data_IF_120485681545
#
_entry.id   IF_120485681545
#
_cell.length_a   1.000
_cell.length_b   1.000
_cell.length_c   1.000
_cell.angle_alpha   90.00
_cell.angle_beta   90.00
_cell.angle_gamma   90.00
#
_symmetry.space_group_name_H-M   'P 1'
#
loop_
_entity.id
_entity.type
_entity.pdbx_description
1 polymer ?
#
# COMPACT_ATOMS: atom_id res chain seq x y z
N UNK A 1 -21.34 20.71 -21.76
CA UNK A 1 -21.88 20.71 -20.36
C UNK A 1 -20.46 19.96 -19.67
N UNK A 2 -19.93 20.91 -18.79
CA UNK A 2 -19.25 20.81 -17.97
C UNK A 2 -19.57 19.66 -17.00
N UNK A 3 -18.55 18.19 -16.40
CA UNK A 3 -19.04 17.17 -16.27
C UNK A 3 -19.58 17.06 -14.87
N UNK A 4 -20.99 17.05 -14.52
CA UNK A 4 -21.14 16.59 -12.70
C UNK A 4 -19.49 16.54 -11.82
N UNK A 5 -18.96 15.95 -12.20
CA UNK A 5 -17.67 15.63 -10.56
C UNK A 5 -16.91 16.95 -10.87
N UNK A 6 -16.82 17.95 -12.04
CA UNK A 6 -15.90 18.88 -12.08
C UNK A 6 -16.56 20.02 -11.67
N UNK A 7 -18.10 20.38 -11.51
CA UNK A 7 -18.58 21.34 -10.94
C UNK A 7 -18.64 20.78 -9.47
N UNK A 8 -18.62 19.63 -8.78
CA UNK A 8 -18.72 19.43 -7.63
C UNK A 8 -17.12 19.22 -7.24
N UNK A 9 -16.59 19.30 -7.74
CA UNK A 9 -14.69 19.80 -7.32
C UNK A 9 -14.69 20.78 -7.23
N UNK A 10 -15.37 21.89 -7.51
CA UNK A 10 -15.22 23.28 -7.78
C UNK A 10 -15.99 23.60 -6.48
N UNK A 11 -17.35 23.47 -6.54
CA UNK A 11 -18.03 23.57 -5.09
C UNK A 11 -17.28 23.46 -4.09
N UNK A 12 -16.80 22.02 -3.41
CA UNK A 12 -15.87 21.41 -2.84
C UNK A 12 -14.83 22.34 -1.87
N UNK A 13 -14.17 22.95 -3.59
CA UNK A 13 -13.01 23.89 -3.56
C UNK A 13 -13.24 25.33 -3.12
N UNK A 14 -14.55 25.73 -3.08
CA UNK A 14 -15.18 27.03 -2.71
C UNK A 14 -15.42 26.97 -1.08
N UNK A 15 -15.72 25.60 -0.41
CA UNK A 15 -16.54 25.54 1.03
C UNK A 15 -17.67 25.19 0.58
N UNK A 16 -18.24 25.01 -0.47
CA UNK A 16 -19.68 24.53 -0.58
C UNK A 16 -20.02 22.98 -1.11
N UNK A 17 -19.19 21.92 -0.05
CA UNK A 17 -19.09 20.80 0.35
C UNK A 17 -20.70 19.93 0.67
N UNK A 18 -21.63 20.28 1.12
CA UNK A 18 -23.13 19.91 1.18
C UNK A 18 -23.44 19.96 -0.45
N UNK A 19 -23.23 20.90 -0.93
CA UNK A 19 -23.99 21.71 -2.77
C UNK A 19 -23.09 20.27 -3.83
N UNK A 20 -21.94 20.17 -3.30
CA UNK A 20 -21.05 19.45 -4.39
C UNK A 20 -21.61 17.90 -4.05
N UNK A 21 -22.05 17.27 -2.64
CA UNK A 21 -21.96 16.17 -2.29
C UNK A 21 -23.57 15.72 -3.24
N UNK A 22 -24.75 17.18 -2.87
CA UNK A 22 -26.27 16.93 -3.45
C UNK A 22 -25.98 16.90 -5.18
N UNK A 23 -25.11 17.80 -5.53
CA UNK A 23 -24.97 17.45 -6.92
C UNK A 23 -24.61 16.18 -7.47
N UNK A 24 -23.71 15.36 -7.07
CA UNK A 24 -23.40 14.17 -7.19
C UNK A 24 -24.13 13.02 -6.86
N UNK A 25 -25.18 13.09 -5.78
CA UNK A 25 -26.40 12.24 -5.51
C UNK A 25 -27.33 12.14 -6.69
N UNK A 26 -27.20 13.02 -7.45
CA UNK A 26 -28.03 13.39 -8.63
C UNK A 26 -28.01 12.82 -10.19
N UNK A 27 -26.77 12.64 -10.09
CA UNK A 27 -25.74 12.52 -11.11
C UNK A 27 -25.56 11.18 -11.92
N UNK A 28 -25.89 10.49 -12.69
CA UNK A 28 -25.83 9.44 -13.17
C UNK A 28 -24.89 9.06 -14.49
N UNK A 29 -23.54 9.78 -14.02
CA UNK A 29 -22.46 9.53 -15.31
C UNK A 29 -21.28 8.82 -14.55
N UNK A 30 -20.52 8.02 -15.19
CA UNK A 30 -19.78 7.08 -14.42
C UNK A 30 -18.97 8.14 -13.62
N UNK A 31 -18.26 9.44 -13.89
CA UNK A 31 -17.50 9.93 -13.00
C UNK A 31 -17.74 10.88 -11.83
N UNK A 32 -18.82 11.39 -12.15
CA UNK A 32 -19.66 11.81 -10.73
C UNK A 32 -19.87 10.29 -9.72
N UNK A 33 -20.62 9.49 -10.50
CA UNK A 33 -20.96 8.30 -9.49
C UNK A 33 -19.38 7.67 -8.92
N UNK A 34 -18.48 7.92 -9.14
CA UNK A 34 -16.78 7.55 -9.39
C UNK A 34 -16.14 8.38 -8.19
N UNK A 35 -16.43 9.91 -8.30
CA UNK A 35 -16.11 10.61 -7.65
C UNK A 35 -16.67 10.58 -6.31
N UNK A 36 -18.42 10.54 -6.05
CA UNK A 36 -19.13 10.26 -4.87
C UNK A 36 -18.83 8.88 -4.05
N UNK A 37 -17.86 8.02 -4.90
CA UNK A 37 -17.76 6.80 -4.05
C UNK A 37 -16.43 6.92 -3.46
N UNK A 38 -15.21 7.99 -3.85
CA UNK A 38 -14.34 8.23 -2.99
C UNK A 38 -14.67 9.12 -2.19
N UNK A 39 -15.75 10.18 -2.37
CA UNK A 39 -16.19 10.94 -0.74
C UNK A 39 -17.03 10.06 0.14
N UNK A 40 -17.32 9.18 -0.15
CA UNK A 40 -17.80 8.51 0.61
C UNK A 40 -17.22 7.35 1.59
N UNK A 41 -15.84 6.99 0.89
CA UNK A 41 -15.02 6.23 1.47
C UNK A 41 -13.79 7.25 2.31
N UNK A 42 -13.67 8.26 1.59
CA UNK A 42 -12.95 9.26 2.81
C UNK A 42 -13.63 10.10 4.15
N UNK A 43 -14.95 10.53 3.62
CA UNK A 43 -15.56 10.56 5.14
C UNK A 43 -15.43 11.65 5.30
N UNK A 44 -15.34 12.82 4.67
CA UNK A 44 -14.55 13.86 4.75
C UNK A 44 -15.93 15.47 4.26
N UNK A 45 -16.77 15.01 3.45
CA UNK A 45 -17.65 15.85 2.69
C UNK A 45 -18.76 15.58 2.95
N UNK A 46 -18.92 14.34 3.22
CA UNK A 46 -20.54 13.07 3.68
C UNK A 46 -19.85 12.46 4.33
N UNK A 47 -20.52 11.68 5.20
CA UNK A 47 -20.61 10.52 6.49
C UNK A 47 -19.85 9.29 5.66
N UNK A 48 -18.80 8.81 6.61
CA UNK A 48 -18.17 7.11 5.62
C UNK A 48 -19.09 6.75 5.79
N UNK A 49 -19.18 5.77 4.53
CA UNK A 49 -20.14 4.79 4.35
C UNK A 49 -19.06 3.98 3.02
N UNK A 50 -17.88 2.86 3.44
CA UNK A 50 -17.83 1.85 2.67
C UNK A 50 -18.89 0.85 1.94
N UNK A 51 -20.00 0.89 2.13
CA UNK A 51 -20.81 -0.22 1.30
C UNK A 51 -21.58 0.73 0.39
N UNK A 52 -21.86 2.23 0.28
CA UNK A 52 -21.96 3.22 -0.73
C UNK A 52 -21.32 3.41 -1.89
N UNK A 53 -20.03 3.46 -1.22
CA UNK A 53 -18.57 3.24 -1.75
C UNK A 53 -18.78 2.75 -3.12
N UNK A 54 -18.50 1.46 -2.63
CA UNK A 54 -18.11 0.33 -3.25
C UNK A 54 -19.37 -0.14 -4.36
N UNK A 55 -20.61 0.11 -4.15
CA UNK A 55 -21.67 0.05 -5.06
C UNK A 55 -21.70 1.38 -6.14
N UNK A 56 -21.45 2.47 -5.52
CA UNK A 56 -20.91 3.69 -6.47
C UNK A 56 -19.76 3.85 -7.42
N UNK A 57 -18.74 2.97 -7.01
CA UNK A 57 -17.59 2.47 -7.79
C UNK A 57 -17.79 1.56 -8.66
N UNK A 58 -19.23 0.60 -8.22
CA UNK A 58 -19.11 -0.39 -9.28
C UNK A 58 -20.22 -0.16 -10.37
N UNK A 59 -20.99 0.72 -9.90
CA UNK A 59 -22.15 1.63 -10.88
C UNK A 59 -21.15 2.23 -12.29
N UNK A 60 -20.14 3.22 -11.43
CA UNK A 60 -19.34 4.08 -12.41
C UNK A 60 -18.58 3.38 -13.07
N UNK A 61 -17.97 1.61 -13.05
CA UNK A 61 -17.30 0.35 -13.86
C UNK A 61 -18.28 0.91 -14.93
N UNK A 62 -19.48 -0.33 -14.34
CA UNK A 62 -20.72 -0.41 -15.42
C UNK A 62 -20.75 0.68 -16.59
N UNK A 63 -20.65 1.58 -16.24
CA UNK A 63 -20.38 2.99 -17.39
C UNK A 63 -19.48 3.56 -18.10
N UNK A 64 -17.89 2.62 -17.96
CA UNK A 64 -16.91 2.69 -18.39
C UNK A 64 -15.79 3.18 -17.48
N UNK A 65 -16.12 3.89 -16.27
CA UNK A 65 -14.87 4.14 -15.70
C UNK A 65 -14.06 3.46 -15.19
N UNK A 66 -12.85 3.28 -16.01
CA UNK A 66 -11.62 2.52 -15.51
C UNK A 66 -11.30 2.52 -14.77
N UNK A 67 -10.75 4.01 -13.89
CA UNK A 67 -10.44 4.15 -12.78
C UNK A 67 -10.92 3.41 -11.48
N UNK A 68 -12.49 3.65 -11.82
CA UNK A 68 -13.42 2.62 -10.81
C UNK A 68 -13.85 1.48 -10.56
N UNK A 69 -13.46 0.93 -12.06
CA UNK A 69 -13.27 -0.64 -12.30
C UNK A 69 -12.04 -0.77 -11.46
N UNK A 70 -10.77 -0.47 -11.45
CA UNK A 70 -10.00 -0.98 -10.87
C UNK A 70 -9.83 -0.97 -9.04
N UNK A 71 -10.39 -0.06 -8.66
CA UNK A 71 -10.76 0.40 -7.09
C UNK A 71 -11.75 -0.61 -7.01
N UNK A 72 -12.99 -0.90 -7.06
CA UNK A 72 -13.76 -1.89 -6.87
C UNK A 72 -13.48 -3.29 -6.98
N UNK A 73 -12.50 -4.01 -8.19
CA UNK A 73 -12.10 -5.38 -8.15
C UNK A 73 -10.93 -5.24 -7.56
N UNK A 74 -10.26 -4.80 -6.15
CA UNK A 74 -9.50 -4.43 -5.12
C UNK A 74 -10.32 -4.65 -3.84
N UNK A 75 -11.69 -3.75 -4.23
CA UNK A 75 -12.35 -3.63 -2.99
C UNK A 75 -13.29 -5.05 -2.47
N UNK A 76 -13.75 -5.67 -3.83
CA UNK A 76 -13.96 -7.17 -3.74
C UNK A 76 -13.08 -7.98 -3.45
N UNK A 77 -11.52 -7.71 -3.86
CA UNK A 77 -10.40 -8.75 -3.26
C UNK A 77 -10.50 -8.84 -2.02
N UNK A 78 -10.50 -7.58 -1.21
CA UNK A 78 -10.21 -6.92 0.11
C UNK A 78 -11.27 -7.39 1.34
N UNK A 79 -12.60 -7.14 0.50
CA UNK A 79 -13.66 -7.11 0.95
C UNK A 79 -14.49 -5.49 1.69
N UNK A 80 -13.57 -4.39 1.31
CA UNK A 80 -14.23 -3.39 1.25
C UNK A 80 -15.65 -3.05 1.18
N UNK A 81 -16.24 -2.58 2.36
CA UNK A 81 -18.03 -2.11 2.01
C UNK A 81 -18.64 -3.49 1.65
N UNK A 82 -17.87 -4.89 1.75
CA UNK A 82 -18.90 -5.92 1.62
C UNK A 82 -17.85 -7.57 1.75
N UNK A 83 -18.49 -8.50 1.53
CA UNK A 83 -17.64 -9.66 1.77
C UNK A 83 -16.52 -9.63 0.96
N UNK A 84 -15.43 -10.38 0.99
CA UNK A 84 -14.49 -10.53 0.36
C UNK A 84 -14.76 -11.78 -0.93
N UNK A 85 -14.36 -11.36 -1.95
CA UNK A 85 -14.45 -12.75 -2.93
C UNK A 85 -13.54 -12.54 -3.80
N UNK A 86 -12.04 -13.30 -3.95
CA UNK A 86 -11.27 -13.20 -4.73
C UNK A 86 -11.72 -14.05 -5.90
N UNK A 87 -12.22 -14.78 -5.64
CA UNK A 87 -12.79 -14.99 -7.12
C UNK A 87 -13.70 -14.08 -8.17
N UNK A 88 -14.30 -13.43 -7.62
CA UNK A 88 -15.16 -12.32 -8.42
C UNK A 88 -14.38 -11.13 -8.33
N UNK A 89 -13.13 -10.99 -7.70
CA UNK A 89 -12.43 -9.70 -7.98
C UNK A 89 -11.61 -10.10 -9.17
N UNK A 90 -11.08 -11.60 -9.27
CA UNK A 90 -9.95 -12.02 -10.45
C UNK A 90 -10.66 -11.93 -11.92
N UNK A 91 -12.39 -12.13 -11.89
CA UNK A 91 -13.37 -12.37 -12.79
C UNK A 91 -13.59 -10.82 -13.59
N UNK A 92 -13.72 -9.72 -12.61
CA UNK A 92 -13.87 -8.17 -13.13
C UNK A 92 -12.37 -7.92 -13.52
N UNK A 93 -11.38 -8.24 -13.34
CA UNK A 93 -10.07 -7.92 -13.88
C UNK A 93 -10.41 -8.43 -15.26
N UNK A 94 -10.06 -9.75 -15.40
CA UNK A 94 -10.78 -10.13 -16.42
C UNK A 94 -11.76 -9.83 -17.52
N UNK A 95 -12.89 -9.42 -17.28
CA UNK A 95 -13.91 -8.60 -18.13
C UNK A 95 -13.11 -7.15 -18.39
N UNK A 96 -12.37 -6.39 -17.46
CA UNK A 96 -11.97 -5.65 -18.02
C UNK A 96 -10.25 -5.18 -19.18
N UNK A 97 -9.85 -6.85 -18.78
CA UNK A 97 -8.81 -7.20 -19.82
C UNK A 97 -8.42 -6.03 -21.40
N UNK A 98 -8.89 -6.62 -21.49
CA UNK A 98 -9.11 -6.03 -23.13
C UNK A 98 -9.05 -4.29 -23.02
N UNK A 99 -9.98 -3.55 -21.99
CA UNK A 99 -10.27 -2.59 -22.28
C UNK A 99 -8.70 -1.13 -21.08
N UNK A 100 -8.42 -2.35 -20.59
CA UNK A 100 -7.69 -1.79 -19.54
C UNK A 100 -6.36 -1.88 -19.53
N UNK A 101 -5.09 -1.59 -20.39
CA UNK A 101 -3.79 -2.75 -20.12
C UNK A 101 -3.44 -2.67 -18.81
N UNK A 102 -3.80 -2.08 -17.36
CA UNK A 102 -3.35 -2.05 -16.32
C UNK A 102 -4.35 -3.37 -15.68
N UNK A 103 -5.66 -3.89 -16.02
CA UNK A 103 -5.97 -5.00 -15.97
C UNK A 103 -5.84 -6.18 -16.45
N UNK A 104 -5.61 -5.95 -17.42
CA UNK A 104 -4.60 -7.11 -18.53
C UNK A 104 -3.27 -7.65 -18.05
N UNK A 105 -2.44 -6.85 -17.22
CA UNK A 105 -1.03 -6.97 -16.66
C UNK A 105 -1.36 -7.50 -15.31
N UNK A 106 -2.16 -6.97 -14.74
CA UNK A 106 -2.46 -7.48 -13.42
C UNK A 106 -2.88 -9.17 -13.37
N UNK A 107 -4.06 -9.41 -14.08
CA UNK A 107 -4.57 -10.58 -14.57
C UNK A 107 -3.58 -11.58 -14.63
N UNK A 108 -2.42 -11.24 -15.62
CA UNK A 108 -1.21 -11.97 -16.10
C UNK A 108 -0.49 -12.43 -15.01
N UNK A 109 -0.19 -11.14 -14.47
CA UNK A 109 1.19 -11.45 -13.07
C UNK A 109 -0.04 -12.67 -12.08
N UNK A 110 -1.13 -12.22 -12.01
CA UNK A 110 -2.02 -13.01 -10.70
C UNK A 110 -1.99 -14.63 -11.25
N UNK A 111 -2.33 -14.50 -12.25
CA UNK A 111 -2.53 -16.22 -13.28
C UNK A 111 -1.08 -16.82 -12.86
N UNK A 112 0.31 -16.14 -12.84
CA UNK A 112 1.41 -16.71 -13.09
C UNK A 112 1.78 -17.15 -11.50
N UNK A 113 1.26 -16.64 -10.26
CA UNK A 113 1.24 -17.09 -9.40
C UNK A 113 0.35 -18.41 -9.00
N UNK A 114 1.63 -19.24 -7.67
CA UNK A 114 0.71 -20.07 -7.29
C UNK A 114 -0.17 -19.98 -5.96
N UNK A 115 -1.73 -19.68 -6.08
CA UNK A 115 -2.38 -19.35 -5.34
C UNK A 115 -3.60 -20.19 -4.80
N UNK A 116 -4.33 -20.29 -3.80
CA UNK A 116 -5.46 -21.37 -3.48
C UNK A 116 -6.50 -20.63 -4.72
N UNK A 117 -7.80 -21.14 -4.17
CA UNK A 117 -9.21 -20.64 -4.79
C UNK A 117 -9.67 -19.25 -4.22
N UNK A 118 -9.40 -19.18 -2.98
CA UNK A 118 -9.35 -17.81 -2.43
C UNK A 118 -8.40 -17.05 -2.07
N UNK A 119 -7.30 -17.11 -3.08
CA UNK A 119 -6.27 -16.28 -2.96
C UNK A 119 -5.21 -16.20 -2.19
N UNK A 120 -4.74 -17.51 -1.48
CA UNK A 120 -3.62 -17.42 -0.66
C UNK A 120 -2.73 -17.86 -1.63
N UNK A 121 -1.13 -17.61 -1.20
CA UNK A 121 -0.30 -18.12 -1.54
C UNK A 121 -0.51 -19.36 -0.78
N UNK A 122 -0.20 -20.53 -2.29
CA UNK A 122 0.14 -22.24 -1.35
C UNK A 122 1.63 -22.62 -1.14
N UNK A 123 2.61 -21.61 -1.88
CA UNK A 123 3.81 -21.58 -1.26
C UNK A 123 3.96 -21.40 0.18
N UNK A 124 5.23 -22.01 0.65
CA UNK A 124 5.93 -21.80 1.92
C UNK A 124 6.99 -20.87 1.64
N UNK A 125 7.44 -20.03 1.95
CA UNK A 125 8.33 -18.20 1.49
C UNK A 125 9.09 -19.36 3.14
N UNK A 126 10.28 -19.65 2.59
CA UNK A 126 11.69 -20.17 3.20
C UNK A 126 12.61 -19.15 3.88
N UNK A 127 12.34 -18.96 4.91
CA UNK A 127 13.54 -18.12 5.55
C UNK A 127 14.45 -18.45 6.23
N UNK A 128 15.72 -17.52 5.89
CA UNK A 128 17.11 -17.75 6.08
C UNK A 128 17.36 -16.80 7.59
N UNK A 129 17.21 -17.24 9.10
CA UNK A 129 17.87 -16.12 9.88
C UNK A 129 18.94 -15.24 9.89
N UNK A 130 19.20 -14.24 9.36
CA UNK A 130 20.22 -13.13 9.30
C UNK A 130 20.74 -12.63 10.50
N UNK A 131 19.65 -12.15 11.16
CA UNK A 131 20.10 -11.90 12.67
C UNK A 131 19.44 -12.61 13.55
N UNK A 132 19.97 -12.19 14.52
CA UNK A 132 18.86 -12.93 16.06
C UNK A 132 18.70 -11.34 17.05
N UNK A 133 19.34 -10.38 16.60
CA UNK A 133 19.28 -8.98 17.68
C UNK A 133 19.38 -7.95 17.02
N UNK A 134 18.55 -7.64 16.01
CA UNK A 134 17.27 -7.61 16.02
C UNK A 134 16.84 -9.11 15.40
N UNK A 135 15.54 -9.39 15.85
CA UNK A 135 15.62 -10.66 14.70
C UNK A 135 15.63 -10.44 13.14
N UNK A 136 15.99 -10.40 12.41
CA UNK A 136 16.15 -10.47 11.05
C UNK A 136 15.90 -11.81 10.15
N UNK A 137 14.99 -11.88 8.82
CA UNK A 137 14.64 -13.08 8.51
C UNK A 137 14.81 -12.47 6.80
N UNK A 138 15.52 -13.80 6.44
CA UNK A 138 15.53 -13.02 4.50
C UNK A 138 14.61 -14.45 3.75
N UNK A 139 14.03 -13.66 2.85
CA UNK A 139 13.47 -14.36 2.30
C UNK A 139 13.77 -14.17 0.63
N UNK A 140 14.24 -14.64 0.28
CA UNK A 140 15.03 -15.13 -1.72
C UNK A 140 13.51 -15.13 -2.48
N UNK A 141 13.65 -14.08 -3.43
CA UNK A 141 12.63 -14.18 -4.71
C UNK A 141 10.78 -14.02 -3.83
N UNK A 142 10.90 -13.22 -3.04
CA UNK A 142 9.57 -13.47 -2.58
C UNK A 142 8.29 -12.90 -3.47
N UNK A 143 8.93 -11.66 -4.14
CA UNK A 143 8.09 -11.18 -5.41
C UNK A 143 9.13 -11.65 -6.88
N UNK A 144 8.03 -11.86 -7.60
CA UNK A 144 9.13 -11.77 -9.31
C UNK A 144 9.85 -10.63 -9.89
N UNK A 145 10.54 -10.89 -10.53
CA UNK A 145 10.75 -9.40 -11.22
C UNK A 145 9.77 -8.65 -11.84
N UNK A 146 8.71 -9.67 -12.52
CA UNK A 146 8.01 -8.71 -13.37
C UNK A 146 7.01 -8.28 -12.35
N UNK A 147 6.40 -8.52 -11.28
CA UNK A 147 5.57 -7.96 -10.26
C UNK A 147 6.35 -6.95 -9.86
N UNK A 148 8.00 -7.04 -9.49
CA UNK A 148 8.25 -5.45 -8.71
C UNK A 148 8.63 -4.37 -10.23
N UNK A 149 8.72 -4.89 -11.73
CA UNK A 149 8.13 -3.90 -12.32
C UNK A 149 7.21 -3.44 -12.24
N UNK A 150 5.66 -4.35 -12.36
CA UNK A 150 4.74 -3.36 -11.89
C UNK A 150 4.51 -2.73 -11.59
N UNK A 151 5.15 -2.60 -9.62
CA UNK A 151 4.96 -1.97 -9.10
C UNK A 151 5.74 -0.97 -9.12
N UNK A 152 6.77 -0.87 -9.36
CA UNK A 152 7.74 0.01 -10.19
C UNK A 152 6.79 1.17 -11.09
N UNK A 153 5.90 0.18 -12.01
CA UNK A 153 5.70 1.36 -13.23
C UNK A 153 4.54 1.48 -13.15
N UNK A 154 3.33 1.58 -11.83
CA UNK A 154 2.37 2.09 -11.50
C UNK A 154 2.87 3.12 -10.85
N UNK A 155 3.73 3.12 -9.47
CA UNK A 155 4.23 4.13 -9.02
C UNK A 155 4.78 5.41 -9.54
N UNK A 156 5.72 5.46 -10.79
CA UNK A 156 6.30 6.30 -11.19
C UNK A 156 5.55 7.89 -11.11
N UNK A 157 4.24 7.71 -11.71
CA UNK A 157 3.33 9.09 -11.77
C UNK A 157 2.88 9.02 -10.25
N UNK A 158 3.10 8.71 -9.08
CA UNK A 158 2.77 8.53 -7.55
C UNK A 158 3.40 9.22 -6.59
N UNK A 159 4.82 9.15 -6.85
CA UNK A 159 5.93 9.67 -6.18
C UNK A 159 5.60 10.79 -5.89
N UNK A 160 5.37 10.99 -4.44
CA UNK A 160 5.75 12.32 -3.51
C UNK A 160 6.24 12.59 -2.83
N UNK A 161 7.32 13.75 -2.29
CA UNK A 161 8.42 13.87 -1.26
C UNK A 161 7.85 12.91 -0.14
N UNK A 162 8.18 12.12 0.65
CA UNK A 162 8.12 11.55 1.87
C UNK A 162 7.59 12.40 2.64
N UNK A 163 5.95 12.12 3.36
CA UNK A 163 5.49 12.39 4.74
C UNK A 163 5.43 11.84 5.84
N UNK A 164 5.07 12.34 6.92
CA UNK A 164 4.71 11.50 7.76
C UNK A 164 3.42 12.17 8.43
N UNK A 165 2.67 11.42 9.93
CA UNK A 165 1.36 12.24 10.16
C UNK A 165 2.08 12.59 11.65
N UNK A 166 1.98 13.72 12.19
CA UNK A 166 2.64 15.01 13.24
C UNK A 166 1.24 14.80 14.31
N UNK A 167 1.13 13.61 15.04
CA UNK A 167 -0.22 13.21 15.70
C UNK A 167 -0.24 15.12 17.06
N UNK A 168 0.66 16.20 17.21
CA UNK A 168 0.47 17.17 17.49
C UNK A 168 0.04 18.29 17.03
N UNK A 169 0.02 18.09 15.48
CA UNK A 169 -0.40 18.94 14.57
C UNK A 169 -1.66 18.70 14.06
N UNK A 170 -1.91 17.45 13.97
CA UNK A 170 -3.17 16.91 13.52
C UNK A 170 -3.17 17.24 11.47
N UNK A 171 -1.68 16.89 11.42
CA UNK A 171 -1.54 17.39 10.15
C UNK A 171 0.14 16.50 9.19
N UNK A 172 -0.22 16.49 8.14
CA UNK A 172 1.07 16.00 7.48
C UNK A 172 2.37 16.86 6.96
N UNK A 173 3.27 16.30 7.19
CA UNK A 173 4.59 17.49 7.49
C UNK A 173 5.73 16.99 6.51
N UNK A 174 6.23 17.32 5.38
CA UNK A 174 7.70 16.32 4.79
C UNK A 174 8.32 16.10 5.78
N UNK A 175 8.56 14.67 5.76
CA UNK A 175 9.23 14.30 6.31
C UNK A 175 11.12 14.70 6.65
N UNK A 176 11.36 15.19 7.95
CA UNK A 176 12.81 15.28 7.94
C UNK A 176 13.79 14.61 8.50
N UNK A 177 13.48 13.40 8.58
CA UNK A 177 14.28 12.67 8.48
C UNK A 177 14.67 11.50 6.92
N UNK A 178 13.84 11.40 6.92
CA UNK A 178 13.66 10.48 5.07
C UNK A 178 14.05 11.73 4.34
N UNK A 179 14.85 11.69 3.38
CA UNK A 179 15.15 12.37 2.28
C UNK A 179 14.91 11.22 0.89
N UNK A 180 13.54 10.97 0.79
CA UNK A 180 13.03 10.32 -0.18
C UNK A 180 11.28 10.62 -1.16
N UNK A 181 11.63 10.48 -2.14
CA UNK A 181 9.72 10.07 -2.56
C UNK A 181 9.09 9.07 -1.85
N UNK A 182 7.92 8.87 -2.20
CA UNK A 182 6.89 7.44 -1.29
C UNK A 182 5.60 7.70 -2.47
N UNK A 183 5.23 6.40 -2.48
CA UNK A 183 4.05 5.74 -3.08
C UNK A 183 3.27 5.25 -2.54
N UNK A 184 2.21 5.46 -1.68
CA UNK A 184 1.89 4.65 -1.18
C UNK A 184 0.38 4.02 -1.74
N UNK A 185 -0.22 2.92 -1.62
CA UNK A 185 -1.14 1.53 -1.74
C UNK A 185 -2.11 1.62 -1.24
N UNK A 186 -2.90 3.19 -0.52
CA UNK A 186 -4.31 3.08 0.00
C UNK A 186 -4.96 1.65 -0.54
N UNK A 187 -6.27 1.85 0.12
CA UNK A 187 -7.34 0.89 -0.02
C UNK A 187 -7.63 1.11 -1.91
N UNK A 188 -7.40 2.53 -2.32
CA UNK A 188 -7.67 3.00 -3.54
C UNK A 188 -7.24 2.24 -4.67
N UNK A 189 -5.92 1.98 -3.92
CA UNK A 189 -4.62 2.00 -5.23
C UNK A 189 -4.58 -0.11 -4.76
N UNK A 190 -4.96 -0.64 -3.65
CA UNK A 190 -4.65 -1.92 -3.52
C UNK A 190 -5.36 -2.69 -4.02
N UNK A 191 -5.28 -2.85 -5.17
CA UNK A 191 -5.87 -3.53 -6.67
C UNK A 191 -5.16 -5.46 -6.32
N UNK A 192 -5.75 -6.21 -6.92
CA UNK A 192 -5.96 -7.88 -6.50
C UNK A 192 -4.73 -8.34 -6.47
N UNK A 193 -3.82 -7.80 -7.28
CA UNK A 193 -2.50 -8.02 -7.51
C UNK A 193 -1.19 -7.31 -6.81
N UNK A 194 -1.62 -5.93 -5.72
CA UNK A 194 -1.13 -5.41 -4.81
C UNK A 194 -1.84 -6.22 -3.24
N UNK A 195 -2.80 -6.35 -3.36
CA UNK A 195 -3.40 -7.39 -2.32
C UNK A 195 -2.46 -8.82 -1.91
N UNK A 196 -2.66 -9.49 -3.23
CA UNK A 196 -1.77 -10.97 -3.14
C UNK A 196 -0.67 -10.78 -2.81
N UNK A 197 0.20 -9.79 -3.30
CA UNK A 197 1.30 -9.22 -2.93
C UNK A 197 1.52 -9.44 -1.42
N UNK A 198 0.51 -8.39 -1.05
CA UNK A 198 0.56 -8.01 0.30
C UNK A 198 0.08 -9.30 1.27
N UNK A 199 -0.68 -10.24 0.45
CA UNK A 199 -0.59 -11.78 1.23
C UNK A 199 0.68 -12.56 1.31
N UNK A 200 1.20 -12.42 0.30
CA UNK A 200 2.66 -13.02 0.29
C UNK A 200 3.87 -12.80 1.58
N UNK A 201 3.65 -11.37 1.94
CA UNK A 201 4.21 -11.01 2.34
C UNK A 201 4.21 -11.08 4.20
N UNK A 202 2.41 -11.57 4.10
CA UNK A 202 1.63 -11.89 5.59
C UNK A 202 2.06 -13.55 5.80
N UNK A 203 1.77 -13.74 4.61
CA UNK A 203 2.46 -15.54 4.81
C UNK A 203 3.96 -15.61 5.22
N UNK A 204 5.20 -14.73 4.35
CA UNK A 204 6.37 -15.08 4.73
C UNK A 204 6.74 -14.37 6.19
N UNK A 205 5.81 -13.51 6.68
CA UNK A 205 6.13 -12.91 8.48
C UNK A 205 5.18 -13.79 9.36
N UNK A 206 4.64 -14.63 8.80
CA UNK A 206 3.35 -15.80 9.56
C UNK A 206 2.84 -14.37 10.72
N UNK A 207 1.92 -13.47 9.62
CA UNK A 207 0.99 -12.70 10.18
C UNK A 207 0.23 -12.64 9.66
N UNK A 208 -1.32 -12.24 9.64
CA UNK A 208 -2.47 -11.84 8.82
C UNK A 208 -3.04 -10.39 8.34
N UNK A 209 -3.01 -10.45 6.54
CA UNK A 209 -2.59 -9.59 6.02
C UNK A 209 -3.37 -8.07 6.43
N UNK A 210 -4.18 -8.23 6.82
CA UNK A 210 -4.92 -7.01 7.67
C UNK A 210 -3.89 -6.53 8.68
N UNK A 211 -3.49 -7.04 9.27
CA UNK A 211 -2.77 -6.78 10.64
C UNK A 211 -1.23 -5.82 9.19
N UNK A 212 -0.97 -5.38 8.71
CA UNK A 212 -0.16 -4.89 7.19
C UNK A 212 -0.77 -3.17 6.67
N UNK A 213 -0.03 -2.59 7.35
CA UNK A 213 -0.58 -1.31 6.21
C UNK A 213 -0.46 -1.00 5.42
N UNK A 214 -1.05 -0.04 4.48
CA UNK A 214 -0.79 0.13 3.36
C UNK A 214 0.71 -0.30 2.53
N UNK A 215 0.81 -1.16 1.24
CA UNK A 215 2.56 -0.83 0.75
C UNK A 215 2.85 0.28 0.94
N UNK A 216 3.90 0.74 1.01
CA UNK A 216 4.43 2.01 0.73
C UNK A 216 5.61 2.04 -0.73
N UNK A 217 6.24 2.34 -1.51
CA UNK A 217 7.00 2.56 -2.30
C UNK A 217 7.76 3.48 -2.35
N UNK A 218 9.02 3.02 -2.12
CA UNK A 218 10.48 3.98 -1.92
C UNK A 218 11.01 3.99 -2.63
N UNK A 219 11.68 5.33 -3.14
CA UNK A 219 12.47 5.74 -4.02
C UNK A 219 13.65 7.14 -3.52
N UNK A 220 15.01 5.94 -3.57
CA UNK A 220 16.18 7.00 -3.29
C UNK A 220 17.11 7.41 -4.50
N UNK A 221 17.58 8.55 -4.81
CA UNK A 221 18.66 8.90 -5.93
C UNK A 221 19.65 9.20 -5.04
N UNK A 222 20.58 9.68 -6.11
CA UNK A 222 22.41 9.33 -5.47
C UNK A 222 21.81 10.59 -4.64
N UNK A 223 22.84 10.52 -3.11
CA UNK A 223 23.56 10.71 -2.28
C UNK A 223 21.34 10.89 -1.43
N UNK A 224 20.46 10.59 -1.84
CA UNK A 224 19.56 10.62 -0.85
C UNK A 224 19.53 9.33 0.22
N UNK A 225 18.90 9.75 1.19
CA UNK A 225 19.24 8.36 2.29
C UNK A 225 17.93 8.28 3.75
N UNK A 226 17.77 7.55 4.26
CA UNK A 226 16.75 7.86 5.52
C UNK A 226 17.84 7.75 6.92
N UNK A 227 17.70 8.77 7.13
CA UNK A 227 18.35 9.30 8.90
C UNK A 227 17.91 7.65 9.48
N UNK A 228 18.68 7.50 10.66
CA UNK A 228 18.75 6.54 11.67
C UNK A 228 17.02 6.47 12.61
N UNK A 229 16.33 5.73 11.96
CA UNK A 229 15.19 5.55 13.29
C UNK A 229 14.96 3.99 13.14
N UNK A 230 13.51 4.22 14.35
CA UNK A 230 12.87 3.13 14.64
C UNK A 230 11.62 3.05 13.99
N UNK A 231 11.38 1.99 13.53
CA UNK A 231 9.75 1.48 12.77
C UNK A 231 8.99 1.95 14.17
N UNK A 232 8.86 1.08 15.39
CA UNK A 232 8.28 0.84 16.26
C UNK A 232 8.07 2.52 16.87
N UNK A 233 6.66 2.78 17.17
CA UNK A 233 6.15 3.91 17.67
C UNK A 233 6.49 3.90 19.50
N UNK A 234 7.46 4.65 20.31
CA UNK A 234 6.34 4.64 21.62
C UNK A 234 4.83 5.06 22.25
N UNK A 235 4.28 4.19 23.04
CA UNK A 235 3.38 4.19 23.50
C UNK A 235 1.96 3.93 22.72
N UNK A 236 2.36 3.31 21.11
CA UNK A 236 1.32 3.36 20.50
C UNK A 236 0.84 1.86 20.75
N UNK A 237 -0.89 1.78 20.90
CA UNK A 237 -1.30 0.92 21.20
C UNK A 237 -1.15 -0.52 20.60
N UNK A 238 -1.16 -0.52 19.34
CA UNK A 238 -1.27 -1.09 18.28
C UNK A 238 -0.33 -0.97 17.56
N UNK A 239 1.22 -1.56 18.27
CA UNK A 239 2.42 -1.22 17.57
C UNK A 239 2.48 -1.82 16.61
N UNK A 240 4.17 -1.28 15.54
CA UNK A 240 4.21 -1.89 13.98
C UNK A 240 5.11 -3.16 15.08
N UNK A 241 5.34 -4.20 14.66
CA UNK A 241 5.82 -5.05 15.62
C UNK A 241 6.97 -5.53 14.79
N UNK A 242 6.19 -5.55 13.39
CA UNK A 242 7.26 -6.25 12.36
C UNK A 242 7.31 -4.96 11.35
N UNK A 243 8.56 -4.91 10.36
CA UNK A 243 8.76 -4.65 9.42
C UNK A 243 9.28 -5.59 8.23
N UNK A 244 8.58 -5.29 6.92
CA UNK A 244 9.42 -6.19 5.69
C UNK A 244 9.21 -4.32 4.61
N UNK A 245 10.68 -4.91 4.39
CA UNK A 245 10.86 -4.89 2.94
C UNK A 245 11.26 -5.28 2.03
N UNK A 246 11.10 -4.99 0.54
CA UNK A 246 11.38 -5.57 -0.38
C UNK A 246 12.10 -5.19 -1.43
N UNK A 247 13.52 -5.68 -2.04
CA UNK A 247 14.15 -4.92 -2.96
C UNK A 247 13.33 -4.76 -4.75
N UNK A 248 13.21 -3.71 -4.90
CA UNK A 248 12.61 -3.81 -6.49
C UNK A 248 13.32 -4.09 -7.72
N UNK A 249 14.37 -3.45 -7.39
CA UNK A 249 15.58 -3.17 -8.33
C UNK A 249 17.14 -3.82 -7.73
N UNK A 250 17.61 -3.83 -7.98
CA UNK A 250 19.60 -3.89 -7.95
C UNK A 250 20.55 -3.78 -8.59
N UNK A 251 20.46 -2.52 -9.78
CA UNK A 251 20.87 -1.81 -10.44
C UNK A 251 21.39 0.43 -9.68
N UNK A 252 21.96 -0.52 -8.56
CA UNK A 252 22.73 1.07 -7.75
C UNK A 252 23.95 0.51 -6.59
N UNK A 253 24.53 1.64 -6.67
CA UNK A 253 25.24 1.47 -5.40
C UNK A 253 25.04 2.35 -4.18
N UNK A 254 25.78 1.68 -2.96
CA UNK A 254 25.77 2.24 -1.54
C UNK A 254 23.94 1.92 -1.18
N UNK A 255 23.06 2.73 -0.50
CA UNK A 255 21.55 2.51 -0.20
C UNK A 255 21.39 0.91 0.66
N UNK A 256 22.35 0.45 1.28
CA UNK A 256 22.30 -0.63 2.32
C UNK A 256 21.26 -0.33 3.41
N UNK A 257 20.47 -1.29 3.85
CA UNK A 257 19.74 -1.25 5.05
C UNK A 257 20.41 -1.94 6.22
N UNK A 258 20.91 -0.62 7.00
CA UNK A 258 21.82 -0.81 8.06
C UNK A 258 21.38 -0.53 9.44
N UNK A 259 21.68 -1.50 9.96
CA UNK A 259 21.26 -1.74 11.76
C UNK A 259 22.50 -1.53 12.32
N UNK A 260 22.20 -0.04 13.40
CA UNK A 260 23.33 0.42 13.85
C UNK A 260 23.98 -0.44 14.94
N UNK A 261 23.16 -0.84 15.73
CA UNK A 261 23.90 -0.90 17.05
C UNK A 261 24.65 -2.73 17.03
N UNK A 262 24.19 -3.54 15.62
CA UNK A 262 24.88 -4.38 14.99
C UNK A 262 25.82 -4.19 14.32
N UNK A 263 25.94 -2.84 13.68
CA UNK A 263 26.86 -2.72 11.96
C UNK A 263 26.10 -3.80 11.13
N UNK A 264 25.29 -4.14 11.40
CA UNK A 264 24.63 -5.15 9.81
C UNK A 264 24.10 -4.50 9.08
N UNK A 265 24.84 -4.37 7.89
CA UNK A 265 24.53 -3.86 6.69
C UNK A 265 23.78 -4.93 5.53
N UNK A 266 22.72 -4.50 4.77
CA UNK A 266 21.90 -5.81 4.36
C UNK A 266 21.13 -4.88 2.77
N UNK A 267 21.57 -5.78 2.07
CA UNK A 267 21.46 -5.57 0.13
C UNK A 267 20.85 -6.72 -0.79
N UNK A 268 19.26 -6.64 -0.80
CA UNK A 268 18.83 -7.81 -1.96
C UNK A 268 19.08 -7.56 -3.01
N UNK A 269 18.71 -9.01 -3.84
CA UNK A 269 18.59 -9.01 -4.95
C UNK A 269 17.36 -8.42 -5.57
N UNK A 270 16.92 -8.18 -7.03
CA UNK A 270 15.33 -7.70 -6.81
C UNK A 270 14.29 -8.71 -6.75
N UNK A 271 13.39 -8.36 -6.13
CA UNK A 271 12.34 -9.40 -5.72
C UNK A 271 12.92 -10.14 -4.12
N UNK A 272 13.97 -10.13 -3.30
CA UNK A 272 14.17 -10.67 -1.89
C UNK A 272 13.52 -9.49 -1.23
N UNK A 273 13.09 -10.00 0.02
CA UNK A 273 13.00 -9.58 1.15
C UNK A 273 13.45 -9.27 2.67
N UNK A 274 13.58 -9.11 3.42
CA UNK A 274 14.16 -8.93 4.88
C UNK A 274 12.65 -8.87 5.38
N UNK A 275 12.14 -9.36 6.85
CA UNK A 275 11.59 -9.21 7.93
C UNK A 275 12.03 -9.06 9.07
N UNK A 276 11.51 -7.99 9.91
CA UNK A 276 12.57 -7.73 11.19
C UNK A 276 11.30 -7.06 11.99
N UNK A 277 11.75 -7.09 13.03
CA UNK A 277 10.94 -7.35 14.11
C UNK A 277 11.74 -5.90 15.16
N UNK A 278 10.25 -4.87 15.23
CA UNK A 278 11.07 -3.27 15.62
C UNK A 278 10.38 -3.35 16.82
N UNK A 279 9.52 -3.97 18.11
CA UNK A 279 9.45 -4.21 19.23
C UNK A 279 9.60 -5.60 19.83
N UNK A 280 10.27 -5.34 20.98
CA UNK A 280 10.46 -6.87 22.42
C UNK A 280 8.83 -6.94 22.55
N UNK A 281 8.92 -8.65 22.65
CA UNK A 281 7.74 -9.41 23.20
C UNK A 281 6.65 -8.77 24.08
N UNK A 282 7.13 -7.44 24.50
CA UNK A 282 6.46 -6.82 25.66
C UNK A 282 6.06 -5.61 24.88
N UNK A 283 6.15 -5.65 23.77
CA UNK A 283 5.95 -4.44 23.16
C UNK A 283 6.45 -2.51 23.37
N UNK A 284 7.23 -3.06 23.68
CA UNK A 284 8.53 -1.74 24.11
C UNK A 284 9.07 -2.16 22.16
N UNK A 285 9.52 -0.53 21.81
CA UNK A 285 10.38 -0.59 20.91
C UNK A 285 11.44 -1.37 20.98
N UNK A 286 12.35 -2.00 20.23
CA UNK A 286 13.57 -2.72 19.93
C UNK A 286 14.47 -2.28 19.82
N UNK A 287 15.65 -1.78 20.46
CA UNK A 287 16.71 -0.79 20.40
C UNK A 287 17.93 -1.36 19.39
N UNK A 288 17.93 -2.49 19.23
CA UNK A 288 18.52 -3.53 18.03
C UNK A 288 18.25 -3.29 17.15
N UNK A 289 16.76 -2.69 16.46
CA UNK A 289 15.77 -2.84 15.61
C UNK A 289 16.52 -1.14 14.89
N UNK A 290 16.96 -0.51 15.40
CA UNK A 290 17.32 0.99 14.63
C UNK A 290 18.44 0.95 13.37
N UNK A 291 17.90 1.66 12.66
CA UNK A 291 18.31 1.36 11.27
C UNK A 291 18.53 2.47 10.44
N UNK A 292 19.05 2.71 9.31
CA UNK A 292 18.77 3.85 8.10
C UNK A 292 19.17 3.12 6.74
N UNK A 293 18.15 3.35 5.94
CA UNK A 293 18.83 3.47 4.21
C UNK A 293 20.07 4.24 4.24
N UNK A 294 21.09 3.60 4.38
CA UNK A 294 22.13 4.32 3.62
C UNK A 294 22.15 5.24 2.39
N UNK A 295 23.07 6.28 2.43
CA UNK A 295 23.32 7.20 0.70
C UNK A 295 23.23 6.07 -0.19
N UNK A 296 22.87 6.60 -1.11
CA UNK A 296 22.74 5.82 -2.55
C UNK A 296 23.79 6.48 -2.93
N UNK A 297 25.53 5.96 -3.74
CA UNK A 297 25.79 6.33 -4.46
C UNK A 297 25.96 6.67 -6.03
N UNK A 298 25.05 5.27 -6.64
CA UNK A 298 24.95 5.58 -8.03
C UNK A 298 23.63 4.70 -8.16
N UNK A 299 23.10 4.98 -9.63
CA UNK A 299 21.40 4.17 -9.71
C UNK A 299 20.85 5.40 -9.00
N UNK A 300 19.38 4.13 -9.02
CA UNK A 300 18.13 4.49 -8.28
C UNK A 300 18.03 3.20 -7.42
N UNK A 301 17.63 3.45 -6.20
CA UNK A 301 17.35 2.33 -5.53
C UNK A 301 15.94 2.71 -5.11
N UNK A 302 14.84 1.76 -5.27
CA UNK A 302 13.34 1.26 -5.17
C UNK A 302 13.28 0.37 -4.44
N UNK A 303 12.35 0.44 -3.10
CA UNK A 303 12.18 -0.73 -2.39
C UNK A 303 10.48 -0.53 -1.95
N UNK A 304 9.78 -1.76 -1.78
CA UNK A 304 8.71 -1.56 -1.26
C UNK A 304 8.56 -2.16 0.13
N UNK A 305 7.64 -0.78 1.13
CA UNK A 305 8.08 -1.15 2.28
C UNK A 305 6.77 -1.60 3.34
N UNK A 306 6.35 -2.63 4.06
CA UNK A 306 5.78 -2.32 4.64
C UNK A 306 5.62 -2.76 6.26
N UNK A 307 5.00 -1.67 6.98
CA UNK A 307 5.05 -1.99 8.32
C UNK A 307 3.59 -2.93 8.89
N UNK A 308 3.50 -3.84 9.78
CA UNK A 308 2.56 -4.87 10.66
C UNK A 308 2.43 -4.44 11.69
N UNK A 309 1.23 -4.76 11.60
CA UNK A 309 0.93 -4.53 13.45
C UNK A 309 0.54 -5.69 13.97
N UNK A 310 0.57 -5.02 15.58
CA UNK A 310 0.52 -6.48 16.52
C UNK A 310 -1.22 -6.81 16.44
N UNK A 311 -2.04 -6.41 15.59
CA UNK A 311 -3.49 -6.64 15.59
C UNK A 311 -4.05 -6.28 14.28
N UNK A 312 -4.88 -6.94 13.45
CA UNK A 312 -5.44 -6.35 12.46
C UNK A 312 -6.36 -4.49 13.19
N UNK A 313 -6.26 -4.17 11.72
CA UNK A 313 -6.93 -3.02 12.07
C UNK A 313 -9.14 -3.38 12.79
N UNK A 314 -9.35 -2.97 12.95
CA UNK A 314 -11.00 -2.97 13.67
C UNK A 314 -11.85 -2.77 12.73
N UNK A 315 -12.95 -3.71 12.30
CA UNK A 315 -13.66 -3.95 11.52
C UNK A 315 -14.25 -3.09 10.50
N UNK A 316 -13.56 -2.58 9.45
CA UNK A 316 -14.06 -1.04 8.41
C UNK A 316 -12.91 0.15 8.75
N UNK A 317 -12.16 -0.11 10.01
CA UNK A 317 -11.17 0.78 10.22
C UNK A 317 -10.01 0.70 9.13
N UNK A 318 -9.41 1.73 8.86
CA UNK A 318 -7.98 1.62 8.48
C UNK A 318 -7.31 2.27 9.20
N UNK A 319 -5.98 2.19 9.50
CA UNK A 319 -4.52 2.44 10.45
C UNK A 319 -4.56 3.87 10.92
N UNK A 320 -5.09 5.02 9.98
CA UNK A 320 -5.53 6.07 9.57
C UNK A 320 -6.01 6.38 8.59
N UNK A 321 -6.12 7.92 8.33
CA UNK A 321 -6.78 8.45 7.09
C UNK A 321 -6.04 8.36 6.05
N UNK A 322 -4.96 8.08 6.08
CA UNK A 322 -3.89 7.69 5.07
C UNK A 322 -4.68 6.41 4.23
N UNK A 323 -4.90 5.45 4.75
CA UNK A 323 -5.32 4.07 4.35
C UNK A 323 -6.40 4.27 3.97
N UNK A 324 -7.11 5.10 3.67
CA UNK A 324 -8.48 5.32 3.06
C UNK A 324 -8.70 6.30 1.87
N UNK A 325 -7.44 7.14 1.43
CA UNK A 325 -7.32 8.08 0.21
C UNK A 325 -6.81 7.56 -0.76
#
# INVERSE_FOLDING_TARGET
MMAAAQDAMALAQSGCGGEAVALLETATDGDALALLGLWRLEGRLCPRDPVAARECLRRAAELGNAGAARICTGFVATGTGGAADWRAAVALLGDWADRDPLAARQRDLIAAMVLTADGAPVATFEGEEVSSAPEIVRFADLFSIDECRFLIDVSRTRFKPAQIFHEGKGRFVKDPVRRSDSAGFPLTAEWPLVHALNRRIAAASGTHVRQGEPLQLLRYRPGERYSPHLDAVPGMTNQRRLTALVWLNEDYDGGETRFLETGLALRGQTGDAIVFRNALYDGRPDPTSRHEGCPVTRGEKLMASRWIRERPAGDGAAFGPEDAA
#
